data_IF_820952082088
#
_entry.id   IF_820952082088
#
_cell.length_a   1.000
_cell.length_b   1.000
_cell.length_c   1.000
_cell.angle_alpha   90.00
_cell.angle_beta   90.00
_cell.angle_gamma   90.00
#
_symmetry.space_group_name_H-M   'P 1'
#
loop_
_entity.id
_entity.type
_entity.pdbx_description
1 polymer ?
#
# COMPACT_ATOMS: atom_id res chain seq x y z
N UNK A 1 9.18 38.50 -4.17
CA UNK A 1 7.53 38.50 -3.52
C UNK A 1 6.96 36.89 -4.16
N UNK A 2 6.73 36.18 -3.44
CA UNK A 2 5.94 34.72 -4.17
C UNK A 2 6.63 33.93 -4.08
N UNK A 3 7.52 33.38 -2.51
CA UNK A 3 7.64 31.83 -2.14
C UNK A 3 6.60 31.39 -1.51
N UNK A 4 5.46 31.00 -1.75
CA UNK A 4 4.23 30.61 -1.42
C UNK A 4 4.27 29.67 -0.34
N UNK A 5 4.79 30.07 1.14
CA UNK A 5 4.70 29.06 2.15
C UNK A 5 3.46 28.61 2.50
N UNK A 6 3.27 27.99 2.27
CA UNK A 6 1.95 27.16 2.43
C UNK A 6 2.19 25.18 2.88
N UNK A 7 2.13 24.96 3.99
CA UNK A 7 2.58 23.75 3.92
C UNK A 7 3.63 22.97 3.99
N UNK A 8 4.54 23.52 5.23
CA UNK A 8 5.77 22.83 5.10
C UNK A 8 5.76 21.72 5.97
N UNK A 9 5.13 20.42 5.61
CA UNK A 9 4.85 19.36 6.04
C UNK A 9 5.25 17.69 5.37
N UNK A 10 5.33 18.04 4.00
CA UNK A 10 5.49 17.10 2.65
C UNK A 10 6.47 16.54 2.95
N UNK A 11 7.17 17.16 2.52
CA UNK A 11 8.55 16.69 2.19
C UNK A 11 9.42 15.93 3.10
N UNK A 12 9.59 15.70 3.93
CA UNK A 12 9.91 15.18 5.55
C UNK A 12 9.09 13.45 5.36
N UNK A 13 8.05 13.39 5.21
CA UNK A 13 6.96 12.59 5.72
C UNK A 13 6.79 11.70 3.48
N UNK A 14 7.35 12.74 2.54
CA UNK A 14 7.64 11.99 1.16
C UNK A 14 9.06 10.91 1.56
N UNK A 15 10.02 11.82 1.82
CA UNK A 15 11.36 11.10 1.99
C UNK A 15 11.44 9.93 3.04
N UNK A 16 10.65 10.00 4.12
CA UNK A 16 10.56 8.80 4.99
C UNK A 16 10.22 7.99 4.40
N UNK A 17 8.79 7.77 3.80
CA UNK A 17 8.08 6.96 3.01
C UNK A 17 8.88 6.28 1.63
N UNK A 18 9.62 7.07 1.27
CA UNK A 18 10.69 6.84 -0.40
C UNK A 18 12.08 6.17 0.26
N UNK A 19 12.13 6.16 2.03
CA UNK A 19 13.18 5.44 2.17
C UNK A 19 12.56 4.40 3.00
N UNK A 20 11.35 4.53 3.33
CA UNK A 20 10.93 2.90 3.82
C UNK A 20 10.99 2.06 2.79
N UNK A 21 10.09 2.63 1.73
CA UNK A 21 9.86 1.76 0.31
C UNK A 21 11.10 1.18 -0.13
N UNK A 22 12.05 1.73 -0.33
CA UNK A 22 13.45 1.57 -0.27
C UNK A 22 14.15 0.31 0.48
N UNK A 23 14.00 0.34 1.72
CA UNK A 23 14.17 -0.88 2.51
C UNK A 23 13.19 -1.99 2.34
N UNK A 24 12.07 -1.97 2.24
CA UNK A 24 10.87 -3.07 1.87
C UNK A 24 11.43 -3.41 0.71
N UNK A 25 11.62 -2.47 -0.74
CA UNK A 25 11.75 -3.15 -1.58
C UNK A 25 13.06 -3.62 -2.08
N UNK A 26 13.65 -3.68 -1.54
CA UNK A 26 14.99 -4.49 -2.06
C UNK A 26 15.41 -6.18 -1.45
N UNK A 27 15.65 -6.81 -2.33
CA UNK A 27 15.63 -8.04 -2.23
C UNK A 27 16.31 -8.67 -0.77
N UNK A 28 15.60 -9.11 0.06
CA UNK A 28 15.42 -8.96 1.35
C UNK A 28 16.72 -9.92 1.52
N UNK A 29 17.94 -9.62 1.96
CA UNK A 29 19.03 -10.49 2.77
C UNK A 29 18.53 -10.67 4.16
N UNK A 30 18.39 -11.88 4.98
CA UNK A 30 17.86 -12.55 5.55
C UNK A 30 17.55 -11.26 7.40
N UNK A 31 18.18 -10.60 6.93
CA UNK A 31 18.39 -9.57 8.72
C UNK A 31 16.71 -8.12 7.84
N UNK A 32 16.58 -8.24 6.32
CA UNK A 32 15.82 -7.18 6.22
C UNK A 32 14.04 -7.71 6.35
N UNK A 33 14.02 -8.99 5.88
CA UNK A 33 12.81 -9.84 6.53
C UNK A 33 12.66 -9.96 7.88
N UNK A 34 13.75 -9.57 8.73
CA UNK A 34 13.21 -9.26 10.09
C UNK A 34 12.65 -7.79 10.48
N UNK A 35 13.15 -6.83 9.60
CA UNK A 35 13.19 -5.76 9.74
C UNK A 35 11.44 -4.98 8.88
N UNK A 36 11.08 -5.84 8.11
CA UNK A 36 9.72 -5.74 7.52
C UNK A 36 8.66 -6.36 8.75
N UNK A 37 8.92 -7.60 9.07
CA UNK A 37 8.17 -8.35 10.17
C UNK A 37 7.89 -7.24 11.79
N UNK A 38 8.99 -6.49 12.08
CA UNK A 38 8.95 -5.40 13.71
C UNK A 38 8.22 -4.13 12.65
N UNK A 39 8.85 -3.67 11.14
CA UNK A 39 8.33 -2.44 11.11
C UNK A 39 6.60 -2.80 10.92
N UNK A 40 5.86 -3.56 11.42
CA UNK A 40 4.62 -3.84 10.95
C UNK A 40 3.33 -2.96 10.97
N UNK A 41 2.54 -3.59 12.43
CA UNK A 41 1.64 -2.67 13.04
C UNK A 41 1.54 -1.44 12.89
N UNK A 42 2.48 -0.55 13.03
CA UNK A 42 2.13 0.64 13.40
C UNK A 42 2.60 1.51 12.18
N UNK A 43 2.88 1.09 11.13
CA UNK A 43 3.28 1.85 9.88
C UNK A 43 2.57 1.88 8.92
N UNK A 44 1.70 1.15 8.84
CA UNK A 44 0.78 0.69 7.77
C UNK A 44 -0.50 1.74 8.00
N UNK A 45 -1.11 1.33 9.77
CA UNK A 45 -1.94 3.06 10.01
C UNK A 45 -1.08 4.43 9.74
N UNK A 46 -0.47 4.44 9.99
CA UNK A 46 0.36 6.13 9.55
C UNK A 46 0.55 6.06 8.05
N UNK A 47 0.54 5.31 7.07
CA UNK A 47 0.38 5.54 5.61
C UNK A 47 -0.50 5.90 5.18
N UNK A 48 -1.98 5.11 6.20
CA UNK A 48 -3.50 5.41 5.75
C UNK A 48 -3.48 6.71 5.94
N UNK A 49 -3.60 7.20 7.22
CA UNK A 49 -3.48 8.46 8.18
C UNK A 49 -2.73 9.60 6.99
N UNK A 50 -1.71 9.43 6.68
CA UNK A 50 -1.14 9.89 5.53
C UNK A 50 -1.72 9.98 4.31
N UNK A 51 -1.98 9.19 3.65
CA UNK A 51 -2.78 8.77 2.67
C UNK A 51 -4.20 10.00 2.38
N UNK A 52 -4.94 9.38 3.66
CA UNK A 52 -6.03 10.38 3.70
C UNK A 52 -5.82 11.64 3.89
N UNK A 53 -4.94 12.36 4.50
CA UNK A 53 -4.25 13.86 4.65
C UNK A 53 -3.82 14.07 3.71
N UNK A 54 -3.49 13.52 2.81
CA UNK A 54 -2.88 13.78 1.48
C UNK A 54 -3.85 14.27 0.54
N UNK A 55 -4.84 13.13 0.25
CA UNK A 55 -6.17 13.69 -0.34
C UNK A 55 -6.85 14.61 0.17
N UNK A 56 -7.01 14.68 1.04
CA UNK A 56 -8.13 15.60 1.99
C UNK A 56 -7.29 17.22 1.44
N UNK A 57 -5.85 17.22 1.38
CA UNK A 57 -5.66 18.58 1.60
C UNK A 57 -4.99 18.39 0.18
N UNK A 58 -5.24 17.95 -1.24
CA UNK A 58 -4.30 18.03 -2.68
C UNK A 58 -3.15 17.68 -2.55
N UNK A 59 -2.65 17.48 -2.05
CA UNK A 59 -1.20 17.06 -2.06
C UNK A 59 -0.83 15.70 -2.14
N UNK A 60 -1.20 15.69 -3.72
CA UNK A 60 -1.06 14.33 -4.45
C UNK A 60 0.26 13.46 -4.21
N UNK A 61 1.65 14.12 -4.48
CA UNK A 61 2.76 13.79 -3.57
C UNK A 61 2.92 13.07 -2.72
N UNK A 62 2.11 13.47 -1.55
CA UNK A 62 1.92 12.34 -0.06
C UNK A 62 0.90 10.99 -0.70
N UNK A 63 -0.26 11.19 -1.19
CA UNK A 63 -1.16 10.60 -1.36
C UNK A 63 -0.45 9.56 -2.59
N UNK A 64 0.29 9.57 -3.45
CA UNK A 64 0.69 9.08 -4.43
C UNK A 64 1.71 8.07 -3.62
N UNK A 65 2.76 8.90 -2.57
CA UNK A 65 3.76 7.99 -1.92
C UNK A 65 3.60 7.18 -0.69
N UNK A 66 2.52 7.64 -0.49
CA UNK A 66 1.85 6.71 1.22
C UNK A 66 1.36 5.16 0.35
N UNK A 67 0.34 5.60 -0.76
CA UNK A 67 0.15 4.32 -1.84
C UNK A 67 1.15 3.44 -2.36
N UNK A 68 2.22 3.95 -3.17
CA UNK A 68 2.68 2.81 -3.39
C UNK A 68 4.31 2.67 -2.61
N UNK A 69 3.65 3.03 -0.84
CA UNK A 69 4.94 2.15 0.00
C UNK A 69 3.86 1.47 0.78
N UNK A 70 2.30 1.30 0.74
CA UNK A 70 1.30 0.26 0.97
C UNK A 70 2.15 -0.90 -0.02
N UNK A 71 1.61 -0.64 -0.99
CA UNK A 71 1.80 -1.28 -2.34
C UNK A 71 3.03 -2.04 -2.47
N UNK A 72 4.33 -1.93 -2.15
CA UNK A 72 5.92 -2.22 -1.47
C UNK A 72 5.38 -2.96 -0.90
N UNK A 73 4.78 -2.84 0.86
CA UNK A 73 4.99 -3.38 1.84
C UNK A 73 3.84 -5.05 1.85
N UNK A 74 2.85 -4.64 0.76
CA UNK A 74 2.27 -5.63 0.07
C UNK A 74 2.70 -6.99 -0.58
N UNK A 75 3.52 -6.14 -1.66
CA UNK A 75 4.23 -7.24 -2.28
C UNK A 75 5.92 -7.72 -2.21
N UNK A 76 6.15 -7.48 -0.80
CA UNK A 76 7.04 -7.75 -0.22
C UNK A 76 7.43 -9.29 0.43
N UNK A 77 6.23 -9.56 0.68
CA UNK A 77 5.71 -10.83 1.29
C UNK A 77 4.04 -11.22 1.84
N UNK A 78 3.73 -12.28 1.71
CA UNK A 78 2.51 -12.62 1.81
C UNK A 78 1.85 -12.48 3.56
N UNK A 79 3.13 -12.57 4.37
CA UNK A 79 2.53 -12.24 5.70
C UNK A 79 2.24 -10.60 5.98
N UNK A 80 3.21 -9.96 5.27
CA UNK A 80 3.06 -8.13 5.45
C UNK A 80 1.86 -7.90 4.06
N UNK A 81 1.12 -8.57 3.19
CA UNK A 81 0.18 -8.55 2.49
C UNK A 81 -0.72 -8.70 3.63
N UNK A 82 -0.95 -10.04 4.48
CA UNK A 82 -1.85 -10.14 5.39
C UNK A 82 -2.27 -8.83 6.20
N UNK A 83 -0.97 -8.26 6.82
CA UNK A 83 -0.84 -7.57 7.74
C UNK A 83 -1.78 -6.17 7.06
N UNK A 84 -1.31 -5.52 5.79
CA UNK A 84 -1.59 -4.95 4.85
C UNK A 84 -3.37 -4.81 4.88
N UNK A 85 -3.86 -6.13 4.81
CA UNK A 85 -5.14 -6.22 4.69
C UNK A 85 -5.94 -6.45 6.03
N UNK A 86 -5.31 -7.10 6.78
CA UNK A 86 -6.09 -7.03 8.51
C UNK A 86 -6.27 -5.83 8.95
N UNK A 87 -5.39 -4.50 8.39
CA UNK A 87 -5.10 -3.28 9.23
C UNK A 87 -6.70 -3.01 8.87
N UNK A 88 -7.00 -2.27 9.55
CA UNK A 88 -8.63 -1.57 10.05
C UNK A 88 -9.00 -0.64 8.89
N UNK A 89 -9.66 -0.23 8.11
CA UNK A 89 -9.74 0.60 6.95
C UNK A 89 -8.90 0.57 5.78
N UNK A 90 -7.97 0.08 5.78
CA UNK A 90 -6.73 -0.24 4.27
C UNK A 90 -7.71 -0.66 3.19
N UNK A 91 -8.51 -1.65 3.06
CA UNK A 91 -9.17 -1.70 1.89
C UNK A 91 -10.35 -1.05 1.78
N UNK A 92 -11.36 -0.13 2.65
CA UNK A 92 -12.02 0.76 2.32
C UNK A 92 -11.33 1.98 1.94
N UNK A 93 -10.29 2.35 2.00
CA UNK A 93 -9.16 3.85 1.79
C UNK A 93 -8.87 3.38 0.33
N UNK A 94 -8.40 2.05 -0.26
CA UNK A 94 -8.04 2.20 -1.56
C UNK A 94 -9.55 2.05 -2.22
N UNK A 95 -10.19 1.17 -1.77
CA UNK A 95 -11.60 1.48 -3.13
C UNK A 95 -12.25 3.25 -3.29
N UNK A 96 -12.14 3.82 -1.59
CA UNK A 96 -11.98 5.43 -1.57
C UNK A 96 -11.57 6.35 -2.23
N UNK A 97 -10.10 6.06 -2.53
CA UNK A 97 -9.23 6.44 -4.16
C UNK A 97 -9.93 6.00 -5.27
N UNK A 98 -10.43 4.57 -5.60
CA UNK A 98 -10.70 4.17 -6.87
C UNK A 98 -12.33 4.93 -7.20
N UNK A 99 -13.27 5.33 -6.38
CA UNK A 99 -14.12 6.08 -6.12
C UNK A 99 -13.98 7.11 -6.81
N UNK A 100 -13.32 8.02 -6.69
CA UNK A 100 -12.62 9.61 -7.47
C UNK A 100 -12.32 9.40 -8.13
N UNK A 101 -11.99 8.37 -9.03
CA UNK A 101 -11.07 8.33 -10.23
C UNK A 101 -10.02 8.32 -10.69
N UNK A 102 -9.81 7.86 -11.96
CA UNK A 102 -8.63 7.50 -12.27
C UNK A 102 -7.43 8.42 -12.36
N UNK A 103 -7.47 9.77 -12.23
CA UNK A 103 -6.96 10.79 -12.37
C UNK A 103 -6.39 11.71 -10.50
N UNK A 104 -7.25 10.71 -9.85
CA UNK A 104 -7.08 10.81 -8.49
C UNK A 104 -5.28 10.46 -8.28
N UNK A 105 -4.68 11.19 -7.13
CA UNK A 105 -2.80 10.63 -7.05
C UNK A 105 -3.21 9.34 -5.97
N UNK A 106 -2.41 9.01 -6.40
CA UNK A 106 -2.42 7.25 -5.42
C UNK A 106 -3.23 6.10 -6.00
N UNK A 107 -4.12 6.65 -7.21
CA UNK A 107 -5.04 5.37 -7.59
C UNK A 107 -4.26 3.98 -8.21
N UNK A 108 -3.15 4.64 -8.92
CA UNK A 108 -2.25 3.54 -9.79
C UNK A 108 -1.87 2.33 -8.10
N UNK A 109 -1.46 3.12 -6.85
CA UNK A 109 -1.07 2.25 -6.03
C UNK A 109 -1.89 1.51 -5.45
N UNK A 110 -3.48 1.81 -5.45
CA UNK A 110 -4.41 1.53 -4.70
C UNK A 110 -4.60 -0.13 -5.58
N UNK A 111 -4.86 0.63 -6.70
CA UNK A 111 -4.93 -0.62 -7.40
C UNK A 111 -4.38 -1.63 -7.65
N UNK A 112 -3.25 -1.70 -7.08
CA UNK A 112 -1.75 -2.13 -6.91
C UNK A 112 -2.08 -3.20 -6.16
N UNK A 113 -2.26 -2.60 -5.19
CA UNK A 113 -2.58 -2.98 -3.42
C UNK A 113 -3.72 -3.99 -3.67
N UNK A 114 -4.88 -3.68 -4.35
CA UNK A 114 -5.97 -4.48 -4.28
C UNK A 114 -5.27 -5.69 -5.30
N UNK A 115 -4.53 -5.53 -6.23
CA UNK A 115 -4.58 -6.88 -6.82
C UNK A 115 -3.54 -7.60 -6.07
N UNK A 116 -2.33 -7.62 -5.40
CA UNK A 116 -1.63 -7.89 -4.82
C UNK A 116 -2.06 -8.56 -3.48
N UNK A 117 -3.21 -8.32 -3.06
CA UNK A 117 -3.99 -8.71 -1.72
C UNK A 117 -4.79 -9.64 -2.35
N UNK A 118 -5.33 -9.86 -3.60
CA UNK A 118 -6.13 -10.41 -4.13
C UNK A 118 -5.06 -11.20 -4.21
N UNK A 119 -4.04 -11.29 -5.00
CA UNK A 119 -3.07 -12.79 -5.65
C UNK A 119 -3.07 -13.21 -4.41
N UNK A 120 -2.16 -12.71 -3.32
CA UNK A 120 -1.80 -13.20 -2.11
C UNK A 120 -2.39 -14.22 -0.85
N UNK A 121 -3.47 -13.16 -1.24
CA UNK A 121 -5.05 -14.03 0.30
C UNK A 121 -5.92 -14.49 -1.13
N UNK A 122 -5.85 -14.40 -1.84
CA UNK A 122 -6.86 -15.27 -2.54
C UNK A 122 -8.25 -14.76 -2.49
N UNK A 123 -9.60 -15.81 -2.27
CA UNK A 123 -11.25 -15.74 -1.93
C UNK A 123 -11.21 -14.57 -0.78
N UNK A 124 -10.45 -15.10 0.21
CA UNK A 124 -10.70 -14.17 1.79
C UNK A 124 -10.75 -12.62 1.47
N UNK A 125 -9.19 -12.11 0.16
CA UNK A 125 -9.15 -10.62 0.32
C UNK A 125 -10.23 -10.40 -0.82
N UNK A 126 -10.91 -11.51 -1.80
CA UNK A 126 -11.65 -11.10 -2.86
C UNK A 126 -12.93 -10.68 -2.81
N UNK A 127 -13.52 -11.27 -1.59
CA UNK A 127 -14.95 -11.38 -0.98
C UNK A 127 -14.92 -10.18 -0.36
N UNK A 128 -13.77 -9.82 0.40
CA UNK A 128 -13.75 -8.53 1.21
C UNK A 128 -13.94 -7.38 0.44
N UNK A 129 -12.74 -7.39 -0.79
CA UNK A 129 -12.98 -6.13 -1.74
C UNK A 129 -13.98 -5.92 -2.38
N UNK A 130 -15.05 -6.79 -2.74
CA UNK A 130 -16.15 -7.32 -3.20
C UNK A 130 -17.40 -6.51 -2.52
N UNK A 131 -17.19 -6.91 -1.07
CA UNK A 131 -17.88 -6.02 0.47
C UNK A 131 -18.14 -4.85 -0.14
N UNK A 132 -16.44 -4.19 -0.09
CA UNK A 132 -16.01 -2.85 -0.04
C UNK A 132 -16.83 -2.12 -1.58
N UNK A 133 -17.34 -3.05 -2.13
CA UNK A 133 -17.49 -2.63 -3.99
C UNK A 133 -16.51 -2.43 -4.66
N UNK A 134 -15.22 -2.86 -4.18
CA UNK A 134 -13.96 -2.51 -5.05
C UNK A 134 -14.28 -2.75 -5.99
N UNK A 135 -14.53 -4.01 -6.80
CA UNK A 135 -14.62 -4.76 -8.18
C UNK A 135 -15.46 -4.13 -9.13
N UNK A 136 -17.02 -3.02 -8.57
CA UNK A 136 -17.54 -1.87 -9.24
C UNK A 136 -16.19 -0.87 -9.67
N UNK A 137 -15.57 -0.43 -8.62
CA UNK A 137 -14.61 0.44 -8.41
C UNK A 137 -13.46 0.43 -9.48
N UNK A 138 -12.73 -0.71 -9.55
CA UNK A 138 -11.92 -1.55 -10.68
C UNK A 138 -12.64 -1.00 -11.48
N UNK A 139 -13.64 -1.95 -12.47
CA UNK A 139 -14.49 -1.89 -13.42
C UNK A 139 -14.53 -0.64 -13.86
N UNK A 140 -15.07 0.97 -13.13
CA UNK A 140 -14.98 1.83 -13.78
C UNK A 140 -13.73 2.32 -14.02
N UNK A 141 -12.48 1.98 -13.42
CA UNK A 141 -11.42 2.46 -13.68
C UNK A 141 -10.61 1.96 -14.99
N UNK A 142 -11.09 0.24 -15.19
CA UNK A 142 -10.16 -0.53 -16.47
C UNK A 142 -10.85 -0.14 -17.59
N UNK A 143 -12.27 0.57 -17.19
CA UNK A 143 -13.69 1.15 -18.33
C UNK A 143 -14.21 2.68 -18.17
N UNK A 144 -13.55 3.75 -18.47
CA UNK A 144 -14.21 4.95 -17.95
C UNK A 144 -15.16 4.79 -18.79
N UNK A 145 -16.15 5.13 -18.67
CA UNK A 145 -17.71 5.56 -19.32
C UNK A 145 -17.44 6.39 -20.49
N UNK A 146 -17.01 6.53 -21.67
CA UNK A 146 -17.43 7.46 -22.50
C UNK A 146 -16.28 7.35 -24.13
N UNK A 147 -15.53 6.85 -23.71
CA UNK A 147 -14.76 6.39 -25.00
C UNK A 147 -15.57 5.37 -26.19
N UNK A 148 -15.89 6.56 -27.08
CA UNK A 148 -16.47 6.27 -28.38
C UNK A 148 -15.59 5.29 -29.59
N UNK A 149 -16.08 4.58 -29.86
CA UNK A 149 -15.55 3.41 -30.64
C UNK A 149 -14.53 4.25 -31.20
N UNK A 150 -14.80 5.19 -32.31
CA UNK A 150 -13.39 6.06 -32.82
C UNK A 150 -12.32 6.34 -32.19
N UNK A 151 -12.33 7.01 -31.07
CA UNK A 151 -11.06 7.33 -29.90
C UNK A 151 -10.30 5.78 -29.40
N UNK A 152 -11.05 4.77 -29.38
CA UNK A 152 -10.08 3.64 -29.41
C UNK A 152 -9.41 3.23 -30.25
N UNK A 153 -9.74 3.74 -31.69
CA UNK A 153 -8.96 3.49 -33.17
C UNK A 153 -7.46 4.55 -33.01
N UNK A 154 -7.54 6.08 -32.23
CA UNK A 154 -6.40 5.96 -32.39
C UNK A 154 -5.71 6.41 -30.98
N UNK A 155 -6.39 5.73 -29.51
CA UNK A 155 -5.46 5.21 -28.59
C UNK A 155 -4.86 4.26 -28.67
N UNK A 156 -4.76 3.66 -29.94
CA UNK A 156 -3.83 2.32 -30.31
C UNK A 156 -2.51 1.98 -29.88
N UNK A 157 -2.08 3.15 -29.28
CA UNK A 157 -0.38 2.92 -28.47
C UNK A 157 -0.48 3.79 -27.04
N UNK A 158 -0.20 2.92 -26.45
CA UNK A 158 -0.09 2.86 -25.15
C UNK A 158 -2.45 2.95 -24.32
N UNK A 159 -1.88 1.48 -23.39
CA UNK A 159 -3.16 1.47 -22.73
C UNK A 159 -2.61 2.63 -21.44
N UNK A 160 -3.60 3.43 -20.99
CA UNK A 160 -3.32 4.02 -19.54
C UNK A 160 -2.55 3.41 -18.59
N UNK A 161 -1.34 3.58 -18.09
CA UNK A 161 -1.27 3.04 -16.93
C UNK A 161 -2.36 2.67 -15.89
N UNK A 162 -2.94 3.19 -15.55
CA UNK A 162 -3.94 2.59 -14.31
C UNK A 162 -5.00 2.12 -15.09
N UNK A 163 -5.79 1.77 -16.09
CA UNK A 163 -6.57 1.11 -16.67
C UNK A 163 -5.90 -0.05 -16.86
N UNK A 164 -4.55 -0.56 -17.65
CA UNK A 164 -3.93 -1.75 -17.36
C UNK A 164 -4.11 -2.08 -16.15
N UNK A 165 -3.25 -1.56 -15.05
CA UNK A 165 -3.49 -2.01 -13.84
C UNK A 165 -4.61 -2.87 -12.93
N UNK A 166 -5.95 -2.21 -13.76
CA UNK A 166 -7.49 -2.04 -12.77
C UNK A 166 -7.43 -3.21 -13.98
N UNK A 167 -7.49 -3.59 -15.10
CA UNK A 167 -7.80 -4.70 -15.84
C UNK A 167 -6.92 -5.75 -15.20
N UNK A 168 -5.47 -5.85 -14.73
CA UNK A 168 -5.31 -6.62 -14.18
C UNK A 168 -5.73 -7.07 -12.86
N UNK A 169 -5.43 -6.02 -11.87
CA UNK A 169 -6.22 -6.46 -10.77
C UNK A 169 -7.59 -7.30 -10.54
N UNK A 170 -8.20 -7.41 -11.54
CA UNK A 170 -9.81 -7.45 -11.91
C UNK A 170 -9.44 -9.02 -12.15
N UNK A 171 -8.76 -9.35 -13.24
CA UNK A 171 -7.97 -10.65 -13.47
C UNK A 171 -7.84 -11.66 -12.26
N UNK A 172 -7.06 -10.85 -11.84
CA UNK A 172 -6.29 -11.45 -10.58
C UNK A 172 -7.75 -11.81 -9.62
N UNK A 173 -8.22 -11.10 -9.69
CA UNK A 173 -9.48 -11.11 -8.16
C UNK A 173 -10.51 -12.18 -9.45
N UNK A 174 -10.66 -12.02 -10.10
CA UNK A 174 -11.48 -13.32 -10.80
C UNK A 174 -10.81 -14.97 -11.15
N UNK A 175 -9.32 -14.82 -10.70
CA UNK A 175 -8.70 -15.93 -11.17
C UNK A 175 -8.84 -16.64 -9.66
N UNK A 176 -8.81 -16.38 -8.94
CA UNK A 176 -8.95 -16.54 -7.29
C UNK A 176 -10.47 -16.63 -6.59
N UNK A 177 -11.37 -16.23 -7.52
CA UNK A 177 -12.61 -16.84 -7.45
C UNK A 177 -12.85 -18.25 -7.85
N UNK A 178 -12.04 -18.82 -9.24
CA UNK A 178 -12.12 -19.84 -9.49
C UNK A 178 -11.68 -21.39 -8.82
N UNK A 179 -10.79 -20.91 -8.30
CA UNK A 179 -10.11 -21.84 -6.98
C UNK A 179 -10.84 -22.14 -5.68
N UNK A 180 -11.85 -21.39 -5.18
CA UNK A 180 -12.76 -21.28 -4.34
C UNK A 180 -13.83 -22.75 -3.99
N UNK A 181 -14.22 -23.35 -5.50
CA UNK A 181 -15.05 -24.48 -5.48
C UNK A 181 -14.99 -25.59 -5.10
N UNK A 182 -13.36 -26.04 -4.80
CA UNK A 182 -12.90 -27.11 -4.81
C UNK A 182 -12.36 -27.50 -3.57
N UNK A 183 -12.63 -26.59 -2.93
CA UNK A 183 -12.14 -27.23 -1.44
C UNK A 183 -13.00 -26.90 -0.33
N UNK A 184 -13.96 -27.20 -0.46
CA UNK A 184 -15.17 -27.35 1.25
C UNK A 184 -14.81 -28.73 2.21
N UNK A 185 -13.80 -28.01 3.22
CA UNK A 185 -14.00 -29.61 4.19
C UNK A 185 -12.75 -29.30 4.78
N UNK A 186 -12.43 -27.97 5.64
CA UNK A 186 -11.90 -28.42 7.09
C UNK A 186 -12.44 -27.38 7.60
N UNK A 187 -13.03 -27.46 9.37
CA UNK A 187 -13.27 -26.70 9.93
C UNK A 187 -11.88 -26.85 11.08
N UNK A 188 -11.30 -25.95 11.42
CA UNK A 188 -10.64 -25.64 12.70
C UNK A 188 -10.19 -24.47 13.21
N UNK A 189 -10.63 -24.51 14.64
CA UNK A 189 -10.95 -23.79 15.65
C UNK A 189 -9.41 -22.37 16.10
N UNK A 190 -9.64 -21.36 16.10
CA UNK A 190 -8.99 -19.93 16.81
C UNK A 190 -9.00 -20.27 17.93
N UNK A 191 -7.28 -20.33 18.72
CA UNK A 191 -6.96 -20.87 19.94
C UNK A 191 -5.81 -19.52 20.20
N UNK A 192 -6.16 -18.49 20.96
CA UNK A 192 -5.38 -17.63 22.05
C UNK A 192 -3.85 -18.11 21.51
N UNK A 193 -3.07 -16.77 21.61
CA UNK A 193 -1.72 -16.34 21.87
C UNK A 193 -1.92 -14.93 22.28
N UNK A 194 -1.73 -15.07 23.94
CA UNK A 194 -1.66 -14.10 25.05
C UNK A 194 -0.21 -14.38 25.49
N UNK A 195 1.03 -13.65 25.32
CA UNK A 195 2.20 -13.46 26.05
C UNK A 195 3.36 -12.76 25.70
N UNK A 196 3.30 -11.15 26.51
CA UNK A 196 4.68 -10.44 26.18
C UNK A 196 5.92 -10.99 26.93
N UNK A 197 6.99 -11.11 26.54
CA UNK A 197 7.93 -10.76 27.71
C UNK A 197 9.40 -9.98 27.24
N UNK A 198 9.61 -8.79 27.74
CA UNK A 198 11.10 -8.55 27.71
C UNK A 198 12.41 -8.56 26.97
N UNK A 199 13.08 -7.72 26.37
CA UNK A 199 14.20 -7.17 26.46
C UNK A 199 15.38 -7.45 26.62
N UNK A 200 16.81 -7.44 26.14
CA UNK A 200 17.85 -6.31 26.13
C UNK A 200 18.49 -5.86 24.95
N UNK A 201 19.13 -4.49 25.11
CA UNK A 201 19.91 -4.04 24.35
C UNK A 201 21.44 -4.79 24.17
N UNK A 202 22.00 -4.45 22.42
CA UNK A 202 23.35 -4.25 22.51
C UNK A 202 23.51 -3.54 21.18
N UNK A 203 23.91 -2.26 20.54
CA UNK A 203 24.34 -2.34 19.58
C UNK A 203 25.78 -1.76 19.66
N UNK A 204 26.79 -2.30 19.17
CA UNK A 204 28.63 -1.83 18.33
C UNK A 204 28.44 -1.40 17.21
N UNK A 205 29.35 -0.02 17.63
CA UNK A 205 29.72 1.11 16.32
C UNK A 205 30.23 0.00 15.78
N UNK A 206 30.14 0.31 14.10
CA UNK A 206 31.48 0.02 13.25
C UNK A 206 32.05 1.61 12.65
N UNK A 207 33.06 2.46 12.57
CA UNK A 207 33.54 3.06 12.78
C UNK A 207 34.03 2.75 11.38
N UNK A 208 33.35 2.66 9.93
CA UNK A 208 34.16 3.07 8.44
C UNK A 208 32.82 3.39 7.38
N UNK A 209 33.57 3.86 6.45
CA UNK A 209 32.46 5.27 5.69
C UNK A 209 31.83 4.72 4.55
N UNK A 210 31.12 4.90 3.58
CA UNK A 210 30.11 5.08 2.50
C UNK A 210 29.31 3.51 2.90
N UNK A 211 27.95 3.45 3.54
CA UNK A 211 27.14 2.68 3.56
C UNK A 211 26.16 3.81 3.37
N UNK A 212 25.18 4.03 3.39
CA UNK A 212 24.17 4.45 3.80
C UNK A 212 23.34 3.68 4.82
N UNK A 213 23.68 3.38 5.94
CA UNK A 213 22.86 2.50 6.75
C UNK A 213 22.11 2.86 7.78
N UNK A 214 20.89 2.65 7.32
CA UNK A 214 19.31 2.83 7.60
C UNK A 214 19.74 2.33 9.28
N UNK A 215 19.95 3.68 9.64
CA UNK A 215 19.83 3.95 11.03
C UNK A 215 18.07 3.41 11.67
N UNK A 216 18.11 2.14 11.71
CA UNK A 216 16.74 1.93 12.88
C UNK A 216 15.69 1.93 11.58
N UNK A 217 14.75 1.15 11.59
CA UNK A 217 13.33 0.78 11.94
C UNK A 217 12.77 2.03 12.36
N UNK A 218 13.16 2.03 13.69
CA UNK A 218 12.45 2.91 14.85
C UNK A 218 12.84 4.57 14.09
N UNK A 219 13.71 5.13 13.66
CA UNK A 219 14.10 6.40 12.89
C UNK A 219 13.24 6.95 12.05
N UNK A 220 13.13 5.45 11.39
CA UNK A 220 12.10 5.90 10.02
C UNK A 220 10.97 6.13 10.57
N UNK A 221 10.38 5.32 11.54
CA UNK A 221 8.66 5.31 12.33
C UNK A 221 8.26 6.78 12.86
N UNK A 222 9.82 7.04 13.67
CA UNK A 222 10.03 9.00 14.43
C UNK A 222 9.56 9.50 12.92
N UNK A 223 10.55 9.74 11.86
CA UNK A 223 10.29 10.64 10.92
C UNK A 223 8.89 10.98 9.98
N UNK A 224 8.21 9.63 9.88
CA UNK A 224 6.98 9.43 9.74
C UNK A 224 6.08 10.08 10.30
N UNK A 225 6.29 9.49 11.82
CA UNK A 225 5.04 10.54 12.86
C UNK A 225 5.23 12.21 12.86
N UNK A 226 6.96 12.35 12.68
CA UNK A 226 7.21 13.51 12.65
C UNK A 226 6.05 14.41 10.92
N UNK A 227 6.54 13.76 10.59
CA UNK A 227 5.61 14.28 9.18
C UNK A 227 4.14 14.31 9.37
N UNK A 228 3.20 13.55 9.79
CA UNK A 228 1.83 13.40 9.99
C UNK A 228 1.62 14.12 11.49
N UNK A 229 2.85 14.61 12.13
CA UNK A 229 2.13 16.04 13.22
C UNK A 229 2.48 16.90 12.77
N UNK A 230 2.50 17.31 10.93
CA UNK A 230 1.99 18.50 10.45
C UNK A 230 0.67 18.61 9.68
N UNK A 231 -0.46 17.33 9.65
CA UNK A 231 -1.68 17.33 9.25
C UNK A 231 -2.82 17.54 10.32
N UNK A 232 -2.53 17.25 11.68
CA UNK A 232 -3.41 17.00 12.55
C UNK A 232 -3.62 18.61 13.26
#
# INVERSE_FOLDING_TARGET
>A
AGLGSIGGVSATAVVGMKALRAVVGQPLSRGAQRCSEELAPDVVPLLLQLLEAGVMSGSGDVAEEATATVEAIANASPELARLVFTTPGCVAAMVGLLRQGASTPGVLGAVGVLGTLAEALGSVAVERISHEEGTAALMQIAQPEGQSSLELLQASYSPDPVSAAAAKALQQIYSSQDVGTAANGSDAPVSHLDSAAALPAEIRRSEDGSQVQVESVPALVKLLKQGSAGFA
#
